data_IF_284754391285
#
_entry.id   IF_284754391285
#
_cell.length_a   1.000
_cell.length_b   1.000
_cell.length_c   1.000
_cell.angle_alpha   90.00
_cell.angle_beta   90.00
_cell.angle_gamma   90.00
#
_symmetry.space_group_name_H-M   'P 1'
#
loop_
_entity.id
_entity.type
_entity.pdbx_description
1 polymer ?
#
# COMPACT_ATOMS: atom_id res chain seq x y z
N UNK A 1 18.44 -11.57 43.08
CA UNK A 1 17.51 -12.44 42.14
C UNK A 1 17.10 -11.18 41.03
N UNK A 2 18.28 -11.18 40.02
CA UNK A 2 18.84 -10.51 38.88
C UNK A 2 17.19 -10.40 38.20
N UNK A 3 16.52 -9.54 37.77
CA UNK A 3 15.66 -9.48 36.23
C UNK A 3 16.19 -9.88 34.98
N UNK A 4 15.77 -11.52 34.59
CA UNK A 4 15.76 -12.00 33.62
C UNK A 4 15.37 -10.99 32.48
N UNK A 5 16.24 -10.93 31.84
CA UNK A 5 16.66 -9.71 30.02
C UNK A 5 16.34 -11.20 29.71
N UNK A 6 15.46 -11.62 29.32
CA UNK A 6 15.24 -12.15 28.16
C UNK A 6 15.65 -11.28 26.31
N UNK A 7 16.79 -11.70 26.03
CA UNK A 7 17.27 -11.79 25.39
C UNK A 7 16.48 -11.79 24.01
N UNK A 8 16.11 -10.45 23.22
CA UNK A 8 15.47 -10.79 21.94
C UNK A 8 15.76 -11.47 20.86
N UNK A 9 15.51 -12.61 20.64
CA UNK A 9 16.01 -13.55 19.32
C UNK A 9 16.87 -12.82 18.41
N UNK A 10 18.07 -12.88 17.69
CA UNK A 10 18.78 -12.06 17.12
C UNK A 10 18.08 -12.16 15.51
N UNK A 11 17.01 -12.31 15.41
CA UNK A 11 16.07 -11.68 14.17
C UNK A 11 15.06 -10.70 14.53
N UNK A 12 15.55 -9.24 14.37
CA UNK A 12 15.03 -8.24 14.95
C UNK A 12 14.82 -7.73 13.25
N UNK A 13 13.51 -8.50 12.66
CA UNK A 13 12.87 -8.39 11.65
C UNK A 13 12.76 -6.54 11.32
N UNK A 14 13.52 -5.71 10.93
CA UNK A 14 13.37 -4.73 10.68
C UNK A 14 12.16 -4.11 9.57
N UNK A 15 11.29 -2.99 9.39
CA UNK A 15 10.00 -2.96 8.60
C UNK A 15 10.30 -2.62 7.20
N UNK A 16 11.81 -3.25 7.31
CA UNK A 16 11.76 -2.89 5.01
C UNK A 16 11.43 -3.45 4.51
N UNK A 17 11.04 -4.74 4.84
CA UNK A 17 10.67 -5.70 3.09
C UNK A 17 9.27 -4.87 3.50
N UNK A 18 8.29 -4.48 4.63
CA UNK A 18 6.66 -3.83 4.60
C UNK A 18 6.93 -2.86 3.66
N UNK A 19 8.15 -2.09 4.24
CA UNK A 19 8.36 -0.70 3.67
C UNK A 19 8.57 -0.28 2.23
N UNK A 20 9.44 -0.78 1.99
CA UNK A 20 9.72 -0.92 0.51
C UNK A 20 8.58 -2.10 -0.56
N UNK A 21 7.93 -2.44 -0.07
CA UNK A 21 7.08 -3.16 -0.82
C UNK A 21 5.92 -2.55 -1.09
N UNK A 22 5.19 -1.73 0.13
CA UNK A 22 4.63 -0.93 0.39
C UNK A 22 4.85 0.41 -0.23
N UNK A 23 5.92 1.50 -0.34
CA UNK A 23 6.30 2.21 -1.22
C UNK A 23 6.26 1.57 -3.32
N UNK A 24 7.00 0.43 -3.22
CA UNK A 24 6.82 -0.04 -4.62
C UNK A 24 5.73 0.24 -4.93
N UNK A 25 4.54 -0.77 -4.11
CA UNK A 25 3.36 -0.60 -4.08
C UNK A 25 2.50 0.80 -5.22
N UNK A 26 2.91 1.77 -4.28
CA UNK A 26 2.31 2.92 -4.51
C UNK A 26 3.00 3.74 -5.63
N UNK A 27 4.40 3.31 -6.02
CA UNK A 27 4.81 3.96 -7.27
C UNK A 27 4.44 3.38 -8.55
N UNK A 28 4.02 1.95 -8.35
CA UNK A 28 3.48 1.33 -9.50
C UNK A 28 2.24 1.70 -10.13
N UNK A 29 1.37 1.99 -8.77
CA UNK A 29 -0.27 2.47 -9.31
C UNK A 29 -0.27 3.76 -9.78
N UNK A 30 0.17 5.09 -9.14
CA UNK A 30 0.43 5.87 -9.45
C UNK A 30 1.06 6.15 -10.93
N UNK A 31 2.32 5.62 -11.15
CA UNK A 31 2.72 5.39 -12.82
C UNK A 31 1.78 4.52 -13.82
N UNK A 32 1.29 3.78 -12.90
CA UNK A 32 0.27 3.20 -14.06
C UNK A 32 -1.11 3.88 -14.44
N UNK A 33 -1.26 4.63 -13.26
CA UNK A 33 -2.23 5.83 -13.69
C UNK A 33 -2.01 6.95 -14.59
N UNK A 34 -0.98 7.56 -14.62
CA UNK A 34 -0.07 8.45 -15.08
C UNK A 34 -0.09 8.39 -16.71
N UNK A 35 0.45 6.82 -16.53
CA UNK A 35 0.67 6.75 -18.23
C UNK A 35 -0.17 5.51 -18.63
N UNK A 36 -1.34 5.03 -18.27
CA UNK A 36 -2.28 4.62 -18.42
C UNK A 36 -3.88 5.12 -18.73
N UNK A 37 -3.87 4.64 -17.09
CA UNK A 37 -5.39 5.24 -16.21
C UNK A 37 -6.05 6.58 -17.25
N UNK A 38 -4.90 7.79 -16.93
CA UNK A 38 -5.39 8.85 -16.96
C UNK A 38 -5.93 9.59 -18.64
N UNK A 39 -4.77 8.85 -19.21
CA UNK A 39 -4.81 9.22 -20.98
C UNK A 39 -5.71 8.81 -21.57
N UNK A 40 -6.60 7.78 -20.94
CA UNK A 40 -7.55 6.55 -21.63
C UNK A 40 -8.72 7.17 -21.05
N UNK A 41 -8.84 7.75 -19.87
CA UNK A 41 -10.09 8.47 -19.32
C UNK A 41 -10.25 9.84 -19.99
N UNK A 42 -9.33 10.66 -20.38
CA UNK A 42 -9.16 12.10 -20.97
C UNK A 42 -9.32 11.92 -22.54
N UNK A 43 -9.25 10.67 -22.98
CA UNK A 43 -9.52 10.01 -24.33
C UNK A 43 -10.84 9.98 -24.37
N UNK A 44 -11.23 8.85 -23.80
CA UNK A 44 -12.72 8.72 -23.50
C UNK A 44 -14.24 9.70 -23.51
N UNK A 45 -13.62 10.43 -22.30
CA UNK A 45 -14.48 11.22 -21.47
C UNK A 45 -14.76 13.00 -22.29
N UNK A 46 -13.63 12.91 -23.55
CA UNK A 46 -13.17 14.35 -23.97
C UNK A 46 -12.72 15.30 -23.54
N UNK A 47 -12.53 15.34 -21.86
CA UNK A 47 -12.29 16.44 -21.21
C UNK A 47 -10.71 16.40 -20.57
N UNK A 48 -10.04 17.17 -21.03
CA UNK A 48 -8.90 17.49 -20.60
C UNK A 48 -7.94 17.36 -19.28
N UNK A 49 -8.98 18.31 -18.50
CA UNK A 49 -8.66 18.80 -17.49
C UNK A 49 -8.89 17.75 -16.13
N UNK A 50 -10.05 16.71 -16.63
CA UNK A 50 -10.43 15.37 -16.00
C UNK A 50 -9.82 14.53 -14.60
N UNK A 51 -8.68 14.56 -14.83
CA UNK A 51 -7.58 14.39 -14.15
C UNK A 51 -6.11 15.13 -13.32
N UNK A 52 -6.54 16.24 -13.89
CA UNK A 52 -5.44 17.31 -14.20
C UNK A 52 -5.08 17.42 -12.32
N UNK A 53 -5.91 17.47 -11.16
CA UNK A 53 -6.26 17.57 -9.91
C UNK A 53 -5.47 16.22 -9.37
N UNK A 54 -5.34 15.37 -9.78
CA UNK A 54 -4.90 13.90 -9.32
C UNK A 54 -3.22 13.78 -9.29
N UNK A 55 -3.29 14.40 -11.20
CA UNK A 55 -1.91 14.31 -11.43
C UNK A 55 -0.67 15.29 -10.91
N UNK A 56 -1.48 16.70 -10.38
CA UNK A 56 -0.12 17.45 -9.27
C UNK A 56 -0.52 16.97 -7.64
N UNK A 57 -1.55 16.48 -7.50
CA UNK A 57 -1.44 15.96 -6.24
C UNK A 57 -0.49 14.59 -6.08
N UNK A 58 -0.07 14.15 -6.96
CA UNK A 58 0.57 12.96 -6.85
C UNK A 58 2.51 13.27 -7.29
N UNK A 59 2.57 14.81 -7.63
CA UNK A 59 3.70 15.48 -7.22
C UNK A 59 4.00 16.10 -6.07
N UNK A 60 2.89 16.06 -5.26
CA UNK A 60 3.35 16.76 -3.83
C UNK A 60 4.01 15.51 -2.76
N UNK A 61 3.80 14.23 -2.92
CA UNK A 61 4.20 13.37 -2.03
C UNK A 61 5.06 12.90 -2.73
N UNK A 62 5.56 12.35 -3.99
CA UNK A 62 6.38 11.39 -4.70
C UNK A 62 8.41 11.85 -4.30
N UNK A 63 8.87 13.60 -4.02
CA UNK A 63 9.63 12.63 -3.12
C UNK A 63 9.71 12.39 -1.97
N UNK A 64 8.62 12.35 -0.92
CA UNK A 64 8.64 11.84 0.19
C UNK A 64 8.69 10.20 0.22
N UNK A 65 7.61 9.54 -0.48
CA UNK A 65 8.20 7.96 -1.22
C UNK A 65 9.33 7.79 -1.45
N UNK A 66 10.23 8.46 -2.46
CA UNK A 66 11.12 7.97 -2.90
C UNK A 66 12.36 8.52 -1.88
N UNK A 67 12.44 8.93 -0.77
CA UNK A 67 13.00 9.09 0.41
C UNK A 67 12.57 8.27 1.46
N UNK A 68 11.64 7.93 1.30
CA UNK A 68 11.40 6.43 2.35
C UNK A 68 11.54 5.46 1.67
N UNK A 69 11.64 4.74 0.44
CA UNK A 69 12.01 4.03 -0.56
C UNK A 69 13.58 3.86 -0.54
N UNK A 70 14.43 4.62 -0.49
CA UNK A 70 15.93 4.67 -0.37
C UNK A 70 16.26 4.95 1.24
N UNK A 71 15.63 4.87 2.13
CA UNK A 71 15.76 4.77 2.90
C UNK A 71 15.33 3.70 3.91
N UNK A 72 14.48 2.46 2.98
CA UNK A 72 14.50 1.45 3.66
C UNK A 72 14.88 0.26 2.90
N UNK A 73 15.75 0.87 1.65
CA UNK A 73 16.70 -0.28 0.66
C UNK A 73 17.90 -0.32 1.08
N UNK A 74 18.45 1.39 1.48
CA UNK A 74 19.98 1.45 1.65
C UNK A 74 20.43 1.48 3.40
N UNK A 75 19.55 1.96 3.94
CA UNK A 75 19.85 1.65 4.90
C UNK A 75 20.39 0.28 6.16
N UNK A 76 21.54 0.26 6.92
CA UNK A 76 21.85 -1.03 7.34
C UNK A 76 20.93 -1.47 8.49
N UNK A 77 20.46 -2.66 9.09
CA UNK A 77 19.74 -2.63 10.09
C UNK A 77 20.46 -1.86 11.53
N UNK A 78 21.65 -1.58 11.49
CA UNK A 78 21.84 -1.13 12.23
C UNK A 78 21.73 0.46 12.82
N UNK A 79 21.22 0.88 11.70
CA UNK A 79 21.56 2.17 11.50
C UNK A 79 19.85 2.97 11.03
N UNK A 80 19.35 1.57 11.13
CA UNK A 80 17.48 1.98 11.08
C UNK A 80 16.82 2.55 12.07
N UNK A 81 16.14 3.02 12.18
CA UNK A 81 15.60 4.36 13.42
C UNK A 81 14.52 4.61 12.93
N UNK A 82 13.60 4.16 14.06
CA UNK A 82 12.18 4.75 13.79
C UNK A 82 11.72 6.53 13.93
N UNK A 83 12.18 7.20 14.54
CA UNK A 83 12.55 8.46 14.32
C UNK A 83 12.54 9.22 13.67
N UNK A 84 13.47 8.50 12.11
CA UNK A 84 14.31 8.97 11.23
C UNK A 84 12.68 8.47 10.07
N UNK A 85 12.22 7.17 10.18
CA UNK A 85 11.26 6.37 9.21
C UNK A 85 9.93 7.01 9.68
N UNK A 86 9.82 7.87 10.88
CA UNK A 86 8.41 8.74 11.13
C UNK A 86 8.76 9.55 10.34
N UNK A 87 9.60 10.97 11.10
CA UNK A 87 10.08 12.32 10.37
C UNK A 87 9.57 12.10 8.75
N UNK A 88 10.28 11.31 8.07
CA UNK A 88 9.93 10.65 7.06
C UNK A 88 8.77 10.36 6.10
N UNK A 89 7.69 9.44 6.54
CA UNK A 89 6.58 9.32 6.70
C UNK A 89 5.54 10.63 6.98
N UNK A 90 5.73 11.49 8.20
CA UNK A 90 5.21 12.68 8.38
C UNK A 90 5.61 13.95 7.59
N UNK A 91 6.80 13.61 6.21
CA UNK A 91 6.93 14.43 5.13
C UNK A 91 6.05 14.52 4.17
N UNK A 92 5.23 13.58 3.68
CA UNK A 92 4.17 13.13 3.05
C UNK A 92 2.71 12.95 3.14
N UNK A 93 2.90 12.17 4.42
CA UNK A 93 1.24 11.76 4.78
C UNK A 93 0.16 12.19 4.43
N UNK A 94 0.18 13.28 4.42
CA UNK A 94 -0.69 14.26 4.79
C UNK A 94 -0.93 14.59 3.58
N UNK A 95 -0.14 14.78 2.47
CA UNK A 95 -0.60 14.86 1.06
C UNK A 95 -0.94 13.53 0.72
N UNK A 96 -0.21 12.35 0.66
CA UNK A 96 -0.96 11.00 -0.04
C UNK A 96 -1.92 11.07 0.91
N UNK A 97 -2.75 11.32 2.20
CA UNK A 97 -4.06 10.58 2.74
C UNK A 97 -4.72 12.17 1.60
N UNK A 98 -4.93 12.81 1.81
CA UNK A 98 -5.48 14.14 0.83
C UNK A 98 -5.93 13.55 -0.63
N UNK A 99 -4.73 13.41 -1.37
CA UNK A 99 -4.84 12.62 -2.82
C UNK A 99 -5.92 11.59 -2.35
N UNK A 100 -5.55 10.65 -1.79
CA UNK A 100 -6.57 9.38 -1.69
C UNK A 100 -7.82 9.65 -1.31
N UNK A 101 -8.19 10.44 -0.86
CA UNK A 101 -9.18 10.95 -0.42
C UNK A 101 -10.03 12.07 -1.47
N UNK A 102 -9.06 12.59 -2.31
CA UNK A 102 -9.94 13.56 -3.47
C UNK A 102 -10.27 12.73 -4.78
N UNK A 103 -9.54 11.71 -5.04
CA UNK A 103 -9.94 10.93 -6.01
C UNK A 103 -10.81 10.11 -6.02
N UNK A 104 -11.57 9.77 -4.84
CA UNK A 104 -12.46 9.20 -5.10
C UNK A 104 -13.95 10.12 -5.46
N UNK A 105 -13.62 11.39 -4.94
CA UNK A 105 -14.98 12.13 -5.84
C UNK A 105 -14.29 12.46 -6.79
N UNK A 106 -13.50 12.43 -7.59
CA UNK A 106 -12.73 12.85 -9.15
C UNK A 106 -13.56 11.84 -9.89
N UNK A 107 -13.02 10.11 -9.26
CA UNK A 107 -13.57 9.02 -10.01
C UNK A 107 -15.26 8.87 -9.87
N UNK A 108 -16.05 9.03 -8.80
CA UNK A 108 -17.43 8.98 -8.74
C UNK A 108 -18.35 9.95 -9.98
N UNK A 109 -17.60 10.82 -10.13
CA UNK A 109 -18.43 12.11 -11.03
C UNK A 109 -18.13 11.66 -12.47
N UNK A 110 -17.09 10.53 -12.52
CA UNK A 110 -17.52 9.97 -13.48
C UNK A 110 -18.42 9.09 -14.26
N UNK A 111 -19.45 8.81 -12.92
CA UNK A 111 -20.99 7.90 -13.17
C UNK A 111 -21.87 8.44 -14.57
N UNK A 112 -21.62 10.33 -14.76
CA UNK A 112 -22.49 10.46 -15.92
C UNK A 112 -22.21 10.25 -17.20
N UNK A 113 -20.83 9.24 -17.47
CA UNK A 113 -20.48 8.58 -18.71
C UNK A 113 -21.14 7.25 -18.64
N UNK A 114 -21.08 6.61 -19.75
CA UNK A 114 -21.36 5.03 -20.32
C UNK A 114 -20.40 4.11 -19.42
N UNK A 115 -20.59 3.40 -18.30
CA UNK A 115 -20.22 2.01 -17.91
C UNK A 115 -19.21 1.24 -18.59
N UNK A 116 -19.87 1.03 -19.96
CA UNK A 116 -19.08 -0.14 -20.87
C UNK A 116 -17.78 0.72 -21.72
N UNK A 117 -18.25 2.25 -21.89
CA UNK A 117 -17.03 3.17 -22.32
C UNK A 117 -15.95 3.03 -21.40
N UNK A 118 -15.96 3.72 -19.58
CA UNK A 118 -15.19 3.16 -18.94
C UNK A 118 -14.44 1.69 -18.80
N UNK A 119 -14.84 0.97 -18.43
CA UNK A 119 -14.38 -0.62 -18.15
C UNK A 119 -13.04 -0.36 -19.25
N UNK A 120 -13.11 0.35 -20.61
CA UNK A 120 -12.18 -0.28 -21.42
C UNK A 120 -11.11 0.24 -20.67
N UNK A 121 -10.55 1.80 -20.43
CA UNK A 121 -9.42 2.02 -19.68
C UNK A 121 -8.96 1.83 -18.58
N UNK A 122 -10.23 1.23 -17.69
CA UNK A 122 -9.90 0.52 -16.47
C UNK A 122 -9.19 -1.53 -16.65
N UNK A 123 -9.66 -2.15 -17.57
CA UNK A 123 -9.29 -3.20 -17.79
C UNK A 123 -7.60 -3.37 -18.56
N UNK A 124 -7.82 -2.25 -19.47
CA UNK A 124 -6.13 -1.70 -19.87
C UNK A 124 -5.07 -1.54 -18.49
N UNK A 125 -5.80 -0.48 -17.71
CA UNK A 125 -4.92 -0.20 -16.60
C UNK A 125 -4.06 -1.06 -15.63
N UNK A 126 -5.65 -2.41 -15.39
CA UNK A 126 -5.60 -3.68 -15.05
C UNK A 126 -4.56 -4.47 -15.47
N UNK A 127 -4.03 -4.90 -16.55
CA UNK A 127 -3.07 -5.35 -17.11
C UNK A 127 -1.51 -4.87 -16.81
N UNK A 128 -1.13 -4.10 -16.25
CA UNK A 128 -0.44 -3.42 -15.57
C UNK A 128 -0.36 -3.22 -14.42
N UNK A 129 -1.54 -3.80 -13.34
CA UNK A 129 -1.32 -3.84 -12.24
C UNK A 129 -0.47 -4.33 -11.62
N UNK A 130 -0.20 -5.77 -12.62
CA UNK A 130 0.61 -7.26 -11.85
C UNK A 130 2.58 -6.73 -12.21
N UNK A 131 2.58 -5.66 -12.50
CA UNK A 131 4.44 -5.65 -12.69
C UNK A 131 4.63 -5.13 -11.51
N UNK A 132 4.27 -5.21 -10.09
CA UNK A 132 4.54 -4.41 -8.98
C UNK A 132 4.99 -6.08 -8.33
N UNK A 133 6.48 -6.02 -8.28
CA UNK A 133 7.00 -6.54 -7.29
C UNK A 133 7.09 -8.59 -7.32
N UNK A 134 6.99 -9.02 -6.51
CA UNK A 134 7.11 -10.30 -6.35
C UNK A 134 5.87 -11.06 -5.26
N UNK A 135 4.93 -12.16 -5.67
CA UNK A 135 4.38 -12.70 -5.08
C UNK A 135 4.48 -12.93 -3.53
N UNK A 136 6.17 -13.31 -3.04
CA UNK A 136 6.11 -13.55 -1.66
C UNK A 136 6.20 -11.89 -1.02
N UNK A 137 6.22 -10.82 -1.73
CA UNK A 137 6.44 -9.36 -1.18
C UNK A 137 4.73 -8.81 -1.03
N UNK A 138 4.25 -8.76 -2.26
CA UNK A 138 2.53 -7.99 -2.72
C UNK A 138 1.78 -8.86 -2.11
N UNK A 139 1.22 -10.04 -2.28
CA UNK A 139 0.50 -10.67 -1.94
C UNK A 139 0.26 -10.78 -0.67
N UNK A 140 1.53 -10.65 0.49
CA UNK A 140 1.40 -10.32 1.94
C UNK A 140 1.14 -8.98 2.12
N UNK A 141 1.06 -8.00 1.68
CA UNK A 141 1.23 -6.85 1.95
C UNK A 141 -0.29 -6.14 1.58
N UNK A 142 -0.63 -6.95 0.33
CA UNK A 142 -2.28 -6.43 -0.04
C UNK A 142 -2.89 -6.89 0.87
N UNK A 143 -3.17 -8.74 1.26
CA UNK A 143 -4.24 -9.32 2.26
C UNK A 143 -3.62 -8.47 3.90
N UNK A 144 -2.98 -8.41 3.90
CA UNK A 144 -2.95 -7.89 5.42
C UNK A 144 -2.86 -6.28 4.92
N UNK A 145 -3.61 -5.32 4.68
CA UNK A 145 -3.93 -4.44 4.58
C UNK A 145 -5.54 -4.07 4.08
N UNK A 146 -6.02 -5.46 4.22
CA UNK A 146 -7.32 -5.58 4.37
C UNK A 146 -8.13 -5.67 5.47
N UNK A 147 -9.60 -5.20 5.43
CA UNK A 147 -10.41 -5.38 6.64
C UNK A 147 -11.15 -5.62 5.79
N UNK A 148 -11.64 -7.03 6.49
CA UNK A 148 -12.51 -7.69 6.29
C UNK A 148 -14.02 -7.41 6.97
N UNK A 149 -13.72 -6.79 8.04
CA UNK A 149 -14.65 -6.20 9.07
C UNK A 149 -14.96 -4.66 8.78
N UNK A 150 -14.60 -3.73 7.34
CA UNK A 150 -14.91 -2.63 7.84
C UNK A 150 -16.43 -2.78 7.06
N UNK A 151 -17.01 -1.36 7.11
CA UNK A 151 -18.91 -1.36 7.26
C UNK A 151 -19.66 -3.00 7.62
N UNK A 152 -18.99 -3.44 8.79
CA UNK A 152 -20.13 -4.58 8.96
C UNK A 152 -19.32 -5.87 7.91
N UNK A 153 -18.39 -5.89 6.87
CA UNK A 153 -18.25 -6.54 6.03
C UNK A 153 -19.14 -6.69 5.01
N UNK A 154 -19.73 -6.07 4.63
CA UNK A 154 -20.41 -5.48 3.36
C UNK A 154 -19.73 -5.93 1.99
N UNK A 155 -18.05 -6.32 2.30
CA UNK A 155 -17.51 -5.87 1.02
C UNK A 155 -16.54 -7.08 0.60
N UNK A 156 -16.69 -7.36 -0.54
CA UNK A 156 -16.36 -8.71 -0.82
C UNK A 156 -15.05 -8.27 -1.48
N UNK A 157 -14.09 -7.74 -0.88
CA UNK A 157 -12.84 -7.56 -0.94
C UNK A 157 -11.72 -7.83 -0.59
N UNK A 158 -10.53 -8.53 -0.96
CA UNK A 158 -10.56 -8.64 -2.90
C UNK A 158 -11.19 -9.93 -3.14
N UNK A 159 -11.58 -10.18 -4.37
CA UNK A 159 -12.55 -11.15 -4.82
C UNK A 159 -11.64 -12.40 -5.23
N UNK A 160 -11.05 -12.93 -3.93
CA UNK A 160 -9.94 -14.17 -4.29
C UNK A 160 -10.91 -15.53 -3.89
N UNK A 161 -10.67 -16.40 -4.21
CA UNK A 161 -10.70 -17.89 -4.08
C UNK A 161 -10.44 -17.65 -2.23
N UNK A 162 -11.42 -18.68 -1.30
CA UNK A 162 -11.69 -18.63 0.18
C UNK A 162 -10.06 -19.85 0.77
N UNK A 163 -8.99 -20.60 -0.62
CA UNK A 163 -7.72 -20.77 -0.09
C UNK A 163 -6.41 -19.63 -0.51
N UNK A 164 -7.04 -18.85 -1.02
CA UNK A 164 -5.68 -17.78 -1.28
C UNK A 164 -5.17 -17.31 0.35
N UNK A 165 -5.95 -16.83 1.06
CA UNK A 165 -5.25 -16.26 2.10
C UNK A 165 -4.06 -17.32 2.81
N UNK A 166 -5.21 -19.13 3.15
CA UNK A 166 -3.87 -19.80 2.79
C UNK A 166 -2.74 -19.75 2.66
N UNK A 167 -2.89 -19.93 1.29
CA UNK A 167 -1.45 -19.77 0.22
C UNK A 167 -0.55 -18.80 0.74
N UNK A 168 -0.68 -17.95 0.52
CA UNK A 168 -0.20 -16.29 0.98
C UNK A 168 0.19 -16.80 2.61
N UNK A 169 -0.52 -16.81 3.78
CA UNK A 169 0.25 -17.09 4.68
C UNK A 169 1.22 -18.07 5.18
N UNK A 170 0.76 -19.18 4.30
CA UNK A 170 1.76 -20.51 4.99
C UNK A 170 2.96 -20.33 3.73
N UNK A 171 2.90 -19.71 2.75
CA UNK A 171 3.61 -20.28 1.63
C UNK A 171 4.73 -18.84 1.40
N UNK A 172 3.64 -17.94 0.70
CA UNK A 172 4.45 -16.39 0.41
C UNK A 172 4.45 -15.76 1.16
N UNK A 173 4.38 -15.48 2.48
CA UNK A 173 4.60 -15.00 3.49
C UNK A 173 5.70 -15.14 4.66
N UNK A 174 6.11 -16.67 4.10
CA UNK A 174 7.45 -17.13 5.06
C UNK A 174 8.35 -16.27 4.73
N UNK A 175 8.60 -16.41 3.33
CA UNK A 175 10.42 -15.65 3.17
C UNK A 175 10.36 -14.05 3.92
N UNK A 176 9.71 -13.00 4.67
CA UNK A 176 9.62 -12.26 5.22
C UNK A 176 8.54 -11.85 6.47
N UNK A 177 8.43 -13.14 6.69
CA UNK A 177 7.77 -13.67 7.92
C UNK A 177 7.34 -12.28 8.89
N UNK A 178 8.73 -11.91 9.43
CA UNK A 178 9.17 -11.02 10.58
C UNK A 178 8.42 -9.66 9.91
N UNK A 179 8.09 -9.21 8.95
CA UNK A 179 8.27 -7.80 8.37
C UNK A 179 6.50 -7.39 8.09
N UNK A 180 5.69 -8.58 8.30
CA UNK A 180 4.62 -9.07 7.56
C UNK A 180 3.65 -8.67 9.42
N UNK A 181 4.18 -8.85 10.43
CA UNK A 181 3.75 -7.85 11.67
C UNK A 181 3.68 -6.80 12.03
N UNK A 182 3.58 -5.93 10.88
CA UNK A 182 3.62 -4.39 10.80
C UNK A 182 2.04 -4.15 9.80
N UNK A 183 1.37 -5.33 9.34
CA UNK A 183 0.08 -5.39 8.62
C UNK A 183 -0.92 -4.97 9.41
N UNK A 184 -1.76 -4.11 9.33
CA UNK A 184 -2.58 -3.41 10.19
C UNK A 184 -4.09 -5.06 10.08
N UNK A 185 -4.01 -5.60 9.40
CA UNK A 185 -4.71 -7.06 9.46
C UNK A 185 -3.65 -8.00 9.18
N UNK A 186 -4.70 -9.39 9.26
CA UNK A 186 -3.89 -10.22 9.10
C UNK A 186 -4.36 -11.09 8.09
N UNK A 187 -3.89 -12.21 7.36
CA UNK A 187 -3.94 -12.61 5.85
C UNK A 187 -5.47 -13.02 6.22
N UNK A 188 -6.02 -13.52 6.81
CA UNK A 188 -7.60 -13.31 6.61
C UNK A 188 -9.00 -12.09 6.74
N UNK A 189 -7.97 -11.17 6.90
CA UNK A 189 -8.57 -9.76 6.92
C UNK A 189 -8.98 -9.52 8.43
N UNK A 190 -8.35 -10.12 9.62
CA UNK A 190 -9.30 -9.07 10.69
C UNK A 190 -7.99 -8.16 11.17
N UNK A 191 -8.43 -7.52 11.88
CA UNK A 191 -7.09 -6.80 12.23
C UNK A 191 -6.68 -6.50 13.03
N UNK A 192 -5.36 -5.94 13.65
CA UNK A 192 -4.60 -6.70 14.64
C UNK A 192 -4.06 -5.67 15.78
N UNK A 193 -4.29 -5.75 16.55
CA UNK A 193 -3.33 -4.54 17.67
C UNK A 193 -1.85 -4.16 16.77
N UNK A 194 -1.93 -2.38 17.11
CA UNK A 194 0.05 -2.58 17.01
C UNK A 194 0.39 -2.83 17.97
N UNK A 195 1.71 -3.83 17.24
CA UNK A 195 2.64 -4.42 18.12
C UNK A 195 3.66 -3.91 18.90
N UNK A 196 3.87 -2.52 18.57
CA UNK A 196 4.41 -2.20 19.48
C UNK A 196 4.03 -0.16 19.98
N UNK A 197 2.62 -0.44 20.54
CA UNK A 197 2.39 0.54 21.55
C UNK A 197 3.18 0.72 22.07
N UNK A 198 4.22 2.03 22.21
CA UNK A 198 5.06 2.76 23.28
C UNK A 198 4.06 2.89 24.55
N UNK A 199 4.64 2.86 25.68
CA UNK A 199 3.85 3.59 27.01
C UNK A 199 3.24 5.08 26.47
N UNK A 200 1.74 5.14 26.77
CA UNK A 200 1.45 6.50 26.75
C UNK A 200 2.13 7.34 27.92
N UNK A 201 3.55 8.05 27.51
CA UNK A 201 3.93 9.18 28.53
C UNK A 201 2.98 10.35 28.39
#
# INVERSE_FOLDING_TARGET
>A
MSPNHKTLPTYCSTPKPSTKTLVTTIHAHHESEENHLFPALVKYTKNPTLMAGNLSQHATFHTGLETLHTYSTTTPPTSYSSTILRSIIDSFATELFTHLNDEIATLLALQQYESEGLKGPWSENQKHANDTGTFDEMLPLALGCVDKGFEGGIHKFPPVPWFVPYVVNYWFARKHRGAWRFNPCDAWGNPRELAFRGEET
#
